data_IF_034268910613
#
_entry.id   IF_034268910613
#
_cell.length_a   1.000
_cell.length_b   1.000
_cell.length_c   1.000
_cell.angle_alpha   90.00
_cell.angle_beta   90.00
_cell.angle_gamma   90.00
#
_symmetry.space_group_name_H-M   'P 1'
#
loop_
_entity.id
_entity.type
_entity.pdbx_description
1 polymer ?
#
# COMPACT_ATOMS: atom_id res chain seq x y z
N UNK A 1 -12.46 -10.59 9.68
CA UNK A 1 -12.16 -8.92 9.81
C UNK A 1 -12.30 -8.67 8.27
N UNK A 2 -12.85 -7.35 7.84
CA UNK A 2 -12.79 -7.14 6.69
C UNK A 2 -11.64 -6.39 6.46
N UNK A 3 -10.64 -6.30 5.65
CA UNK A 3 -9.33 -5.44 5.25
C UNK A 3 -9.76 -4.40 4.58
N UNK A 4 -9.67 -3.32 5.28
CA UNK A 4 -9.93 -1.94 4.70
C UNK A 4 -8.77 -1.78 3.53
N UNK A 5 -8.65 -1.78 2.40
CA UNK A 5 -7.98 -0.96 1.41
C UNK A 5 -8.48 0.48 0.72
N UNK A 6 -7.32 1.26 0.68
CA UNK A 6 -7.92 2.46 -0.08
C UNK A 6 -6.89 2.50 -1.24
N UNK A 7 -7.27 3.53 -2.54
CA UNK A 7 -6.88 4.21 -3.12
C UNK A 7 -6.45 5.31 -3.50
N UNK A 8 -5.42 5.18 -3.86
CA UNK A 8 -4.38 7.15 -4.32
C UNK A 8 -4.18 7.08 -5.42
N UNK A 9 -3.71 8.49 -5.84
CA UNK A 9 -2.79 8.90 -6.74
C UNK A 9 -2.31 9.98 -6.20
N UNK A 10 -0.73 9.21 -5.95
CA UNK A 10 0.42 10.36 -5.60
C UNK A 10 1.02 10.57 -6.68
N UNK A 11 1.50 12.00 -6.23
CA UNK A 11 1.81 13.16 -7.37
C UNK A 11 0.92 13.51 -8.47
N UNK A 12 -0.58 13.52 -7.67
CA UNK A 12 -1.02 14.26 -8.63
C UNK A 12 -1.44 15.75 -8.13
N UNK A 13 -1.53 16.37 -9.31
CA UNK A 13 -2.02 17.93 -9.50
C UNK A 13 -3.54 18.06 -9.31
N UNK A 14 -4.22 18.45 -7.60
CA UNK A 14 -5.90 18.35 -7.45
C UNK A 14 -6.23 16.89 -7.65
N UNK A 15 -6.70 16.53 -8.46
CA UNK A 15 -7.34 15.10 -8.98
C UNK A 15 -6.91 14.96 -10.34
N UNK A 16 -5.95 15.27 -10.83
CA UNK A 16 -5.64 14.74 -12.28
C UNK A 16 -4.02 14.59 -12.30
N UNK A 17 -4.24 12.96 -13.10
CA UNK A 17 -2.99 12.37 -13.20
C UNK A 17 -1.98 11.69 -12.19
N UNK A 18 -1.01 11.31 -11.55
CA UNK A 18 -0.41 10.60 -10.68
C UNK A 18 -0.49 9.19 -10.87
N UNK A 19 0.44 8.29 -10.12
CA UNK A 19 0.25 7.20 -10.30
C UNK A 19 -0.18 6.47 -9.12
N UNK A 20 -1.27 5.78 -9.17
CA UNK A 20 -2.23 4.89 -8.66
C UNK A 20 -1.46 3.91 -7.74
N UNK A 21 -1.38 3.95 -6.66
CA UNK A 21 -1.42 2.98 -5.63
C UNK A 21 -2.82 2.07 -4.29
N UNK A 22 -2.81 1.14 -4.42
CA UNK A 22 -3.23 0.66 -3.44
C UNK A 22 -2.90 1.00 -2.29
N UNK A 23 -3.50 1.19 -0.80
CA UNK A 23 -3.00 1.17 0.60
C UNK A 23 -3.44 0.62 1.62
N UNK A 24 -3.02 -0.31 2.43
CA UNK A 24 -3.42 -0.96 3.57
C UNK A 24 -2.62 -0.37 5.29
N UNK A 25 -3.80 -0.13 5.48
CA UNK A 25 -3.22 0.70 6.92
C UNK A 25 -3.24 -0.53 7.97
N UNK A 26 -3.94 -1.39 8.28
CA UNK A 26 -3.52 -2.05 8.77
C UNK A 26 -3.58 -3.44 8.55
N UNK A 27 -2.33 -4.16 8.28
CA UNK A 27 -1.86 -5.32 7.64
C UNK A 27 -1.18 -6.39 8.58
N UNK A 28 -2.08 -5.77 10.10
CA UNK A 28 -0.80 -6.72 10.95
C UNK A 28 -2.06 -8.06 10.63
N UNK A 29 -0.91 -9.45 10.97
CA UNK A 29 -2.16 -10.33 10.76
C UNK A 29 -2.11 -11.33 9.39
N UNK A 30 -1.89 -10.38 8.50
CA UNK A 30 -1.77 -10.63 6.93
C UNK A 30 -0.72 -11.35 6.50
N UNK A 31 -0.86 -12.95 6.18
CA UNK A 31 0.18 -13.67 5.71
C UNK A 31 0.74 -13.40 4.15
N UNK A 32 1.65 -13.51 3.13
CA UNK A 32 2.55 -13.20 2.14
C UNK A 32 1.48 -13.72 1.46
N UNK A 33 0.81 -14.60 1.19
CA UNK A 33 -0.13 -15.77 0.29
C UNK A 33 -1.49 -14.90 0.21
N UNK A 34 -1.82 -13.82 1.29
CA UNK A 34 -3.28 -12.93 1.33
C UNK A 34 -3.02 -11.34 1.03
N UNK A 35 -1.74 -10.86 1.31
CA UNK A 35 -0.80 -9.69 0.79
C UNK A 35 -1.03 -9.67 -0.44
N UNK A 36 -0.18 -10.77 -1.45
CA UNK A 36 -0.16 -11.22 -2.65
C UNK A 36 -1.29 -11.11 -3.24
N UNK A 37 -2.57 -12.27 -3.03
CA UNK A 37 -4.11 -11.81 -3.41
C UNK A 37 -4.56 -10.81 -3.48
N UNK A 38 -4.39 -9.71 -2.56
CA UNK A 38 -5.29 -8.57 -2.32
C UNK A 38 -4.40 -7.91 -3.19
N UNK A 39 -3.03 -7.52 -3.87
CA UNK A 39 -2.34 -7.04 -4.60
C UNK A 39 -3.09 -6.84 -6.16
N UNK A 40 -2.80 -8.59 -6.07
CA UNK A 40 -3.52 -9.13 -7.65
C UNK A 40 -4.80 -9.00 -8.09
N UNK A 41 -5.91 -8.73 -6.58
CA UNK A 41 -6.89 -8.37 -6.75
C UNK A 41 -7.14 -6.79 -7.15
N UNK A 42 -6.36 -5.98 -6.28
CA UNK A 42 -6.21 -4.49 -6.76
C UNK A 42 -5.56 -4.02 -8.45
N UNK A 43 -4.95 -4.76 -8.88
CA UNK A 43 -4.67 -4.74 -9.43
C UNK A 43 -3.84 -3.48 -10.56
N UNK A 44 -3.32 -2.59 -9.42
CA UNK A 44 -2.36 -1.42 -9.72
C UNK A 44 -1.25 -2.09 -9.61
N UNK A 45 -0.34 -0.86 -10.10
CA UNK A 45 1.02 -1.38 -9.92
C UNK A 45 1.87 -1.62 -8.94
N UNK A 46 1.71 -1.43 -7.73
CA UNK A 46 1.66 -1.69 -6.36
C UNK A 46 0.77 -1.38 -5.58
N UNK A 47 0.47 -2.49 -4.44
CA UNK A 47 -0.14 -2.49 -2.90
C UNK A 47 1.03 -1.86 -1.87
N UNK A 48 0.80 -1.18 -0.80
CA UNK A 48 1.29 -1.16 0.33
C UNK A 48 0.64 -1.41 1.24
N UNK A 49 1.42 -2.26 2.21
CA UNK A 49 0.94 -2.49 3.55
C UNK A 49 1.96 -2.23 4.46
N UNK A 50 0.86 -1.56 5.59
CA UNK A 50 1.42 -0.75 6.63
C UNK A 50 1.41 -2.24 7.52
N UNK A 51 2.75 -1.93 8.42
CA UNK A 51 3.05 -3.08 9.66
C UNK A 51 3.25 -2.67 10.86
N UNK A 52 3.05 -2.61 11.86
CA UNK A 52 3.72 -2.83 13.05
C UNK A 52 5.16 -2.61 12.78
N UNK A 53 6.67 -2.12 13.40
CA UNK A 53 8.08 -2.18 13.40
C UNK A 53 8.55 -2.10 14.70
N UNK A 54 9.63 -2.71 14.68
CA UNK A 54 10.40 -3.00 16.26
C UNK A 54 12.04 -2.27 16.05
N UNK A 55 12.15 -1.20 15.45
CA UNK A 55 12.92 -0.89 15.14
C UNK A 55 13.07 0.80 14.31
N UNK A 56 11.83 0.84 14.14
CA UNK A 56 11.49 2.10 13.16
C UNK A 56 10.25 2.27 14.12
N UNK A 57 9.20 3.19 13.40
CA UNK A 57 7.67 4.03 13.33
C UNK A 57 6.97 2.72 13.10
N UNK A 58 7.21 2.53 11.53
CA UNK A 58 6.02 1.31 10.34
C UNK A 58 7.21 0.81 10.11
N UNK A 59 6.96 -0.57 9.44
CA UNK A 59 7.47 -1.77 8.79
C UNK A 59 6.74 -1.44 7.11
N UNK A 60 6.89 -1.42 6.38
CA UNK A 60 6.11 -1.48 4.97
C UNK A 60 6.67 -2.51 4.36
N UNK A 61 5.37 -3.21 3.55
CA UNK A 61 5.87 -4.00 2.51
C UNK A 61 5.12 -3.70 0.81
N UNK A 62 5.60 -4.04 0.00
CA UNK A 62 5.41 -3.36 -1.52
C UNK A 62 4.99 -4.90 -2.33
N UNK A 63 3.48 -4.90 -2.86
CA UNK A 63 3.48 -6.26 -3.41
C UNK A 63 2.96 -5.20 -5.34
N UNK A 64 3.83 -6.31 -6.07
CA UNK A 64 3.25 -6.02 -7.65
C UNK A 64 1.67 -7.02 -7.41
N UNK A 65 1.11 -7.24 -8.39
CA UNK A 65 -0.01 -8.15 -8.78
C UNK A 65 0.58 -9.86 -9.11
N UNK A 66 2.15 -9.40 -9.39
CA UNK A 66 2.35 -10.92 -9.23
C UNK A 66 3.19 -11.32 -8.06
N UNK A 67 4.73 -10.41 -7.76
CA UNK A 67 5.32 -10.40 -6.29
C UNK A 67 5.51 -9.62 -5.75
N UNK A 68 5.98 -9.86 -4.28
CA UNK A 68 6.53 -8.25 -3.47
C UNK A 68 7.90 -7.75 -4.25
N UNK A 69 7.91 -6.24 -4.46
CA UNK A 69 9.13 -5.91 -4.57
C UNK A 69 9.89 -4.96 -3.02
N UNK A 70 11.07 -4.76 -2.93
CA UNK A 70 11.34 -4.34 -1.91
C UNK A 70 11.65 -3.18 -1.79
N UNK A 71 11.05 -1.93 -2.40
CA UNK A 71 11.19 -0.53 -1.78
C UNK A 71 9.46 -0.29 -3.47
N UNK A 72 9.25 0.38 -3.79
CA UNK A 72 8.03 1.01 -4.23
C UNK A 72 8.04 2.85 -3.83
N UNK A 73 8.52 4.07 -4.39
CA UNK A 73 8.24 5.53 -3.65
C UNK A 73 7.44 6.13 -3.87
N UNK A 74 6.45 5.70 -4.60
CA UNK A 74 4.98 6.30 -5.05
C UNK A 74 3.82 5.89 -4.16
N UNK A 75 4.44 4.43 -4.15
CA UNK A 75 3.34 3.50 -2.80
C UNK A 75 3.63 4.11 -1.58
N UNK A 76 4.94 4.46 -1.01
CA UNK A 76 5.16 5.22 0.27
C UNK A 76 4.18 6.28 0.56
N UNK A 77 4.50 7.56 -0.60
CA UNK A 77 3.91 8.44 -0.52
C UNK A 77 2.56 8.66 -0.51
N UNK A 78 1.82 7.65 -1.58
CA UNK A 78 0.30 7.39 -1.33
C UNK A 78 0.12 6.97 0.17
N UNK A 79 0.62 6.18 0.72
CA UNK A 79 0.02 5.36 2.17
C UNK A 79 0.31 6.43 3.30
N UNK A 80 1.05 7.21 3.16
CA UNK A 80 1.46 8.46 4.48
C UNK A 80 0.42 9.31 3.81
N UNK A 81 -0.05 9.35 2.92
CA UNK A 81 -0.30 10.85 2.28
C UNK A 81 -1.85 9.99 2.85
N UNK A 82 -2.80 9.26 2.69
CA UNK A 82 -3.72 8.33 2.97
C UNK A 82 -3.98 8.44 4.88
N UNK A 83 -3.27 7.77 5.13
CA UNK A 83 -2.94 7.54 6.66
C UNK A 83 -2.62 9.08 7.39
N UNK A 84 -2.31 10.19 6.57
CA UNK A 84 -2.35 11.78 7.35
C UNK A 84 -3.88 12.32 6.93
N UNK A 85 -4.79 11.77 6.52
CA UNK A 85 -5.85 12.17 5.62
C UNK A 85 -7.13 11.52 7.06
N UNK A 86 -7.03 10.52 7.59
CA UNK A 86 -7.76 9.54 8.00
C UNK A 86 -7.45 9.92 9.65
#
# INVERSE_FOLDING_TARGET
METKVYTVNSFALESQGGNPAACVLDAEGLGDKEMQRLAQKMNFSETAFLLPSKVADYKLRYFTPVSEVELCGHATIGLFSVMRLL
#
